data_IF_986343615776
#
_entry.id   IF_986343615776
#
_cell.length_a   1.000
_cell.length_b   1.000
_cell.length_c   1.000
_cell.angle_alpha   90.00
_cell.angle_beta   90.00
_cell.angle_gamma   90.00
#
_symmetry.space_group_name_H-M   'P 1'
#
loop_
_entity.id
_entity.type
_entity.pdbx_description
1 polymer ?
#
# COMPACT_ATOMS: atom_id res chain seq x y z
N UNK A 1 -18.97 55.31 -14.91
CA UNK A 1 -18.11 54.55 -14.75
C UNK A 1 -18.05 54.35 -13.43
N UNK A 2 -18.61 52.38 -13.16
CA UNK A 2 -17.50 51.88 -11.90
C UNK A 2 -16.27 50.83 -11.87
N UNK A 3 -15.53 51.31 -10.91
CA UNK A 3 -14.39 50.96 -10.58
C UNK A 3 -14.80 49.18 -10.35
N UNK A 4 -13.77 48.45 -10.99
CA UNK A 4 -13.15 47.41 -10.73
C UNK A 4 -12.66 46.95 -9.32
N UNK A 5 -13.22 46.74 -8.42
CA UNK A 5 -12.38 46.10 -7.60
C UNK A 5 -11.48 45.16 -7.67
N UNK A 6 -10.45 44.80 -7.61
CA UNK A 6 -9.67 43.72 -7.82
C UNK A 6 -9.80 42.77 -6.99
N UNK A 7 -10.06 40.98 -6.99
CA UNK A 7 -9.40 40.46 -5.80
C UNK A 7 -7.98 40.08 -5.29
N UNK A 8 -8.02 40.16 -4.49
CA UNK A 8 -6.74 40.35 -4.17
C UNK A 8 -6.36 38.57 -3.76
N UNK A 9 -5.52 38.22 -4.67
CA UNK A 9 -5.48 36.68 -4.49
C UNK A 9 -4.11 36.38 -3.47
N UNK A 10 -4.02 36.96 -2.77
CA UNK A 10 -3.03 37.28 -1.13
C UNK A 10 -2.80 35.41 -1.25
N UNK A 11 -1.17 35.16 -0.96
CA UNK A 11 -0.72 34.11 -0.73
C UNK A 11 -0.35 32.68 -1.50
N UNK A 12 -0.23 32.69 -2.36
CA UNK A 12 0.08 31.49 -3.29
C UNK A 12 1.96 31.03 -3.29
N UNK A 13 2.40 32.11 -2.23
CA UNK A 13 4.10 32.12 -2.64
C UNK A 13 4.48 30.98 -1.51
N UNK A 14 4.05 30.54 -0.49
CA UNK A 14 4.49 29.77 0.26
C UNK A 14 4.66 28.37 0.37
N UNK A 15 4.04 27.73 -0.68
CA UNK A 15 3.12 26.88 -0.41
C UNK A 15 4.29 25.59 -1.22
N UNK A 16 5.01 25.97 -1.78
CA UNK A 16 6.20 25.35 -2.93
C UNK A 16 7.92 25.49 -2.21
N UNK A 17 8.43 24.16 -1.66
CA UNK A 17 9.58 24.61 -1.52
C UNK A 17 10.74 24.30 -2.57
N UNK A 18 11.41 25.28 -2.48
CA UNK A 18 12.65 25.41 -3.00
C UNK A 18 13.16 24.25 -3.56
N UNK A 19 13.56 23.40 -4.84
CA UNK A 19 13.89 22.24 -4.79
C UNK A 19 15.46 22.19 -4.93
N UNK A 20 15.94 20.98 -4.18
CA UNK A 20 17.23 21.10 -3.26
C UNK A 20 17.95 20.28 -4.53
N UNK A 21 19.15 19.92 -5.24
CA UNK A 21 19.40 19.19 -6.69
C UNK A 21 19.10 18.14 -6.72
N UNK A 22 18.02 17.70 -7.91
CA UNK A 22 17.55 16.88 -8.23
C UNK A 22 18.44 15.17 -8.10
N UNK A 23 17.51 14.55 -7.46
CA UNK A 23 18.24 13.02 -7.87
C UNK A 23 17.32 12.16 -8.85
N UNK A 24 18.32 11.68 -9.43
CA UNK A 24 17.41 10.96 -10.62
C UNK A 24 16.62 10.20 -10.45
N UNK A 25 15.93 9.85 -9.20
CA UNK A 25 14.87 9.54 -8.67
C UNK A 25 13.77 9.86 -7.47
N UNK A 26 13.02 11.10 -7.82
CA UNK A 26 12.09 11.67 -6.90
C UNK A 26 11.35 10.71 -5.99
N UNK A 27 10.72 9.69 -6.53
CA UNK A 27 10.58 8.48 -5.64
C UNK A 27 11.17 8.07 -4.72
N UNK A 28 12.06 7.66 -4.66
CA UNK A 28 13.46 7.10 -4.12
C UNK A 28 13.90 8.05 -3.28
N UNK A 29 14.09 9.29 -3.24
CA UNK A 29 14.19 10.37 -2.29
C UNK A 29 13.10 11.13 -1.62
N UNK A 30 11.93 10.70 -2.00
CA UNK A 30 10.53 10.78 -1.09
C UNK A 30 10.55 9.60 -0.13
N UNK A 31 11.17 8.42 -0.35
CA UNK A 31 10.63 7.65 0.82
C UNK A 31 11.64 7.57 1.20
N UNK A 32 13.00 7.97 1.29
CA UNK A 32 14.25 8.12 1.79
C UNK A 32 14.03 9.30 2.81
N UNK A 33 12.94 10.31 2.84
CA UNK A 33 13.00 11.43 4.05
C UNK A 33 12.24 10.79 5.39
N UNK A 34 12.84 11.16 6.87
CA UNK A 34 12.68 10.72 7.48
C UNK A 34 11.18 11.37 8.28
N UNK A 35 10.71 12.29 7.46
CA UNK A 35 8.92 12.35 7.41
C UNK A 35 8.07 11.74 7.11
N UNK A 36 8.37 10.92 6.22
CA UNK A 36 7.22 10.17 5.38
C UNK A 36 7.35 8.98 6.43
N UNK A 37 6.03 8.62 6.56
CA UNK A 37 5.90 7.65 7.72
C UNK A 37 6.00 6.30 6.74
N UNK A 38 6.76 5.14 7.82
CA UNK A 38 7.35 4.13 6.69
C UNK A 38 6.64 3.18 7.17
N UNK A 39 5.29 3.18 8.32
CA UNK A 39 4.75 1.91 8.96
C UNK A 39 3.10 2.21 8.17
N UNK A 40 2.72 0.89 8.20
CA UNK A 40 0.79 0.23 8.23
C UNK A 40 0.74 0.96 9.40
N UNK A 41 -0.60 2.00 9.82
CA UNK A 41 -1.19 1.75 10.64
C UNK A 41 -1.49 0.56 11.59
N UNK A 42 -1.77 0.27 12.91
CA UNK A 42 -1.87 -0.78 14.08
C UNK A 42 -2.91 -1.90 13.57
N UNK A 43 -4.39 -1.03 13.21
CA UNK A 43 -5.34 -2.04 12.97
C UNK A 43 -5.63 -2.76 11.29
N UNK A 44 -4.57 -2.27 10.91
CA UNK A 44 -4.40 -2.74 9.47
C UNK A 44 -3.48 -3.91 9.56
N UNK A 45 -2.66 -4.05 9.77
CA UNK A 45 -1.48 -5.18 10.33
C UNK A 45 -1.85 -5.49 11.15
N UNK A 46 -2.99 -5.71 12.02
CA UNK A 46 -3.40 -6.73 12.72
C UNK A 46 -4.85 -7.49 12.07
N UNK A 47 -5.17 -7.01 11.06
CA UNK A 47 -6.08 -7.50 9.88
C UNK A 47 -5.80 -8.54 8.99
N UNK A 48 -4.37 -7.93 8.62
CA UNK A 48 -3.40 -8.64 7.64
C UNK A 48 -2.71 -9.80 7.97
N UNK A 49 -2.56 -9.98 9.53
CA UNK A 49 -2.08 -10.85 10.11
C UNK A 49 -3.00 -11.90 10.48
N UNK A 50 -4.76 -11.90 10.83
CA UNK A 50 -5.55 -12.56 10.71
C UNK A 50 -6.07 -13.33 9.31
N UNK A 51 -5.84 -12.40 8.48
CA UNK A 51 -6.05 -13.08 7.15
C UNK A 51 -4.47 -13.84 6.96
N UNK A 52 -3.47 -13.78 6.90
CA UNK A 52 -2.19 -14.57 7.00
C UNK A 52 -2.84 -15.51 7.73
N UNK A 53 -2.90 -15.53 9.10
CA UNK A 53 -3.58 -17.07 10.01
C UNK A 53 -4.75 -18.02 9.16
N UNK A 54 -5.58 -17.01 8.58
CA UNK A 54 -6.65 -17.79 7.62
C UNK A 54 -6.15 -18.57 6.32
N UNK A 55 -5.12 -18.55 5.73
CA UNK A 55 -4.71 -18.76 4.60
C UNK A 55 -3.27 -19.85 4.78
N UNK A 56 -2.67 -19.47 6.75
CA UNK A 56 -1.94 -20.35 6.75
C UNK A 56 -2.62 -22.44 6.99
N UNK A 57 -3.87 -21.64 7.20
CA UNK A 57 -4.79 -23.17 7.85
C UNK A 57 -4.65 -24.23 6.54
N UNK A 58 -4.11 -23.79 5.58
CA UNK A 58 -4.54 -24.25 4.06
C UNK A 58 -3.23 -24.68 3.72
N UNK A 59 -1.78 -24.27 4.11
CA UNK A 59 -0.42 -24.86 3.90
C UNK A 59 -0.22 -25.70 4.96
N UNK A 60 0.53 -27.19 3.98
CA UNK A 60 1.09 -28.28 5.25
C UNK A 60 2.28 -27.73 5.58
N UNK A 61 2.21 -27.21 7.17
CA UNK A 61 3.62 -27.70 7.67
C UNK A 61 4.19 -26.37 8.05
N UNK A 62 5.63 -25.75 7.96
CA UNK A 62 6.03 -24.07 8.10
C UNK A 62 5.87 -23.72 6.80
N UNK A 63 4.78 -22.69 6.21
CA UNK A 63 5.21 -21.75 5.48
C UNK A 63 6.53 -20.78 5.42
N UNK A 64 6.46 -20.93 3.86
CA UNK A 64 7.59 -19.54 3.91
C UNK A 64 7.29 -18.44 3.19
N UNK A 65 7.38 -17.10 3.91
CA UNK A 65 6.38 -16.33 3.73
C UNK A 65 7.17 -14.53 3.31
N UNK A 66 7.23 -14.04 2.39
CA UNK A 66 7.79 -13.20 1.63
C UNK A 66 6.69 -11.89 2.19
N UNK A 67 7.05 -10.59 3.03
CA UNK A 67 6.73 -9.43 3.12
C UNK A 67 7.62 -8.51 2.54
N UNK A 68 7.02 -8.02 1.24
CA UNK A 68 7.21 -6.67 -0.30
C UNK A 68 7.48 -5.59 0.65
N UNK A 69 8.01 -4.87 0.52
CA UNK A 69 7.65 -3.00 0.59
C UNK A 69 7.72 -3.42 2.64
N UNK A 70 8.29 -4.26 3.20
CA UNK A 70 8.23 -4.55 4.89
C UNK A 70 8.25 -3.45 5.26
N UNK A 71 9.16 -1.66 5.19
CA UNK A 71 9.10 -0.76 5.73
C UNK A 71 10.35 -0.89 6.98
N UNK A 72 9.88 -0.70 7.88
CA UNK A 72 10.75 -0.85 9.29
C UNK A 72 10.06 -2.30 9.97
N UNK A 73 9.36 -3.38 9.33
CA UNK A 73 8.90 -4.27 9.98
C UNK A 73 8.19 -4.38 10.85
N UNK A 74 7.11 -3.24 11.21
CA UNK A 74 5.67 -2.82 12.01
C UNK A 74 4.86 -4.75 11.61
N UNK A 75 4.42 -4.33 10.66
CA UNK A 75 3.09 -5.40 9.94
C UNK A 75 4.22 -6.39 9.93
N UNK A 76 5.13 -7.15 9.71
CA UNK A 76 5.88 -7.85 9.50
C UNK A 76 5.89 -8.92 11.38
N UNK A 77 6.04 -7.76 12.09
CA UNK A 77 6.73 -8.40 13.49
C UNK A 77 5.27 -8.86 13.61
N UNK A 78 3.73 -8.03 13.69
CA UNK A 78 2.51 -8.39 13.93
C UNK A 78 2.34 -9.51 13.93
N UNK A 79 2.65 -10.03 12.02
CA UNK A 79 2.28 -11.31 11.21
C UNK A 79 3.37 -12.56 11.80
N UNK A 80 4.37 -11.98 12.43
CA UNK A 80 5.46 -13.19 12.60
C UNK A 80 4.56 -13.53 14.25
N UNK A 81 4.83 -12.33 15.08
CA UNK A 81 4.28 -12.75 16.44
C UNK A 81 2.51 -13.61 16.68
N UNK A 82 1.88 -13.27 15.49
CA UNK A 82 0.66 -13.85 15.85
C UNK A 82 0.50 -15.14 14.96
N UNK A 83 1.26 -15.80 14.28
CA UNK A 83 1.55 -17.15 13.63
C UNK A 83 2.96 -17.74 13.88
N UNK A 84 3.44 -18.22 14.54
CA UNK A 84 4.46 -18.60 14.80
C UNK A 84 4.98 -20.01 14.43
N UNK A 85 5.87 -20.48 14.06
CA UNK A 85 6.23 -21.74 13.18
C UNK A 85 6.32 -21.39 11.65
N UNK A 86 6.21 -19.73 11.36
CA UNK A 86 6.33 -19.57 9.80
C UNK A 86 7.89 -19.45 9.63
N UNK A 87 8.56 -19.24 8.41
CA UNK A 87 9.26 -18.25 8.27
C UNK A 87 9.13 -17.11 7.28
N UNK A 88 8.99 -16.33 8.11
CA UNK A 88 8.59 -14.55 7.55
C UNK A 88 10.05 -14.16 7.30
N UNK A 89 10.28 -13.52 6.36
CA UNK A 89 11.10 -12.57 5.80
C UNK A 89 10.75 -11.39 5.08
N UNK A 90 11.25 -10.37 5.78
CA UNK A 90 11.03 -8.75 5.14
C UNK A 90 11.69 -8.21 3.67
N UNK A 91 11.15 -7.69 3.10
CA UNK A 91 12.46 -7.27 1.90
C UNK A 91 11.60 -5.91 1.74
N UNK A 92 13.01 -4.84 1.81
CA UNK A 92 13.02 -3.84 1.65
C UNK A 92 13.71 -3.07 0.83
N UNK A 93 13.89 -2.28 0.12
CA UNK A 93 14.78 -1.36 -0.67
C UNK A 93 15.53 -0.39 -0.15
N UNK A 94 15.09 0.25 1.27
CA UNK A 94 15.68 1.33 1.71
C UNK A 94 16.38 0.44 3.27
N UNK A 95 17.48 0.51 2.47
CA UNK A 95 18.30 0.66 3.89
C UNK A 95 18.43 0.68 5.63
N UNK A 96 17.65 2.03 5.16
CA UNK A 96 17.38 2.56 6.86
C UNK A 96 16.27 1.92 7.42
N UNK A 97 14.92 1.42 6.65
CA UNK A 97 13.95 1.20 7.03
C UNK A 97 14.17 -0.62 7.25
N UNK A 98 14.63 -1.13 6.50
CA UNK A 98 15.50 -2.42 6.72
C UNK A 98 16.22 -2.85 8.23
N UNK A 99 17.20 -1.62 8.41
CA UNK A 99 18.02 -1.66 9.49
C UNK A 99 17.01 -1.45 11.19
N UNK A 100 16.13 -0.79 10.46
CA UNK A 100 14.91 -0.66 11.66
C UNK A 100 13.88 -2.20 12.08
N UNK A 101 13.88 -2.68 10.52
CA UNK A 101 13.18 -4.60 10.75
C UNK A 101 14.23 -4.87 11.36
N UNK A 102 15.90 -4.63 11.07
CA UNK A 102 16.36 -5.88 12.31
C UNK A 102 16.40 -5.80 13.40
N UNK A 103 16.52 -4.45 13.79
CA UNK A 103 16.17 -4.25 15.27
C UNK A 103 15.06 -4.80 15.83
N UNK A 104 13.92 -5.21 15.64
CA UNK A 104 12.72 -5.99 15.90
C UNK A 104 13.01 -7.05 15.61
N UNK A 105 14.16 -7.98 15.47
CA UNK A 105 14.91 -9.25 14.85
C UNK A 105 13.86 -9.78 14.21
N UNK A 106 13.73 -9.27 12.81
CA UNK A 106 13.19 -9.90 11.63
C UNK A 106 14.10 -10.17 10.47
N UNK A 107 14.23 -11.37 9.97
CA UNK A 107 14.77 -11.87 9.01
C UNK A 107 14.56 -10.98 7.75
N UNK A 108 15.64 -10.37 7.33
CA UNK A 108 15.24 -9.04 6.50
C UNK A 108 16.07 -9.14 4.90
N UNK A 109 15.59 -8.92 3.87
CA UNK A 109 16.28 -8.89 2.53
C UNK A 109 16.23 -7.49 1.82
N UNK A 110 17.60 -7.24 1.15
CA UNK A 110 17.28 -6.07 0.20
C UNK A 110 17.32 -5.75 -0.80
N UNK A 111 15.41 -5.69 -1.42
CA UNK A 111 15.42 -5.77 -2.62
C UNK A 111 14.34 -5.32 -2.97
N UNK A 112 13.70 -5.02 -3.93
CA UNK A 112 12.35 -4.84 -4.77
C UNK A 112 11.43 -5.35 -5.46
N UNK A 113 10.45 -4.39 -5.50
CA UNK A 113 10.02 -5.47 -6.94
C UNK A 113 10.12 -4.97 -8.58
N UNK A 114 10.67 -3.72 -8.39
CA UNK A 114 11.31 -3.20 -9.87
C UNK A 114 12.51 -4.16 -10.43
N UNK A 115 12.92 -3.97 -11.59
CA UNK A 115 14.20 -4.42 -12.10
C UNK A 115 15.25 -4.10 -11.49
N UNK A 116 16.40 -5.39 -11.26
CA UNK A 116 16.21 -6.60 -11.55
C UNK A 116 15.32 -7.64 -10.88
N UNK A 117 14.47 -7.77 -10.39
CA UNK A 117 12.89 -8.17 -9.54
C UNK A 117 13.48 -9.15 -8.12
N UNK A 118 13.05 -9.79 -7.54
CA UNK A 118 13.07 -9.89 -6.01
C UNK A 118 13.92 -10.65 -5.91
N UNK A 119 15.18 -10.89 -5.00
CA UNK A 119 16.21 -11.93 -4.47
C UNK A 119 15.44 -13.00 -4.03
N UNK A 120 14.92 -13.57 -4.56
CA UNK A 120 13.73 -15.36 -4.30
C UNK A 120 13.79 -15.80 -5.73
N UNK A 121 14.19 -17.05 -5.10
CA UNK A 121 13.89 -18.03 -6.25
C UNK A 121 12.82 -18.51 -6.59
N UNK A 122 12.24 -18.83 -7.87
CA UNK A 122 11.29 -18.46 -8.54
C UNK A 122 10.14 -19.89 -7.39
N UNK A 123 9.23 -19.98 -7.57
CA UNK A 123 8.51 -20.96 -6.86
C UNK A 123 8.88 -21.75 -5.68
N UNK A 124 9.49 -20.67 -4.68
CA UNK A 124 9.81 -20.73 -3.78
C UNK A 124 9.00 -20.54 -2.35
N UNK A 125 7.74 -19.90 -2.48
CA UNK A 125 6.90 -18.48 -1.92
C UNK A 125 6.09 -19.57 -1.71
N UNK A 126 5.27 -19.86 0.07
CA UNK A 126 3.77 -20.29 -0.24
C UNK A 126 3.16 -18.70 0.20
N UNK A 127 3.48 -17.81 0.78
CA UNK A 127 2.66 -16.81 0.66
C UNK A 127 3.67 -15.27 0.72
N UNK A 128 2.78 -14.57 -0.35
CA UNK A 128 3.73 -13.21 -0.54
C UNK A 128 2.46 -12.46 0.34
N UNK A 129 3.25 -11.36 1.31
CA UNK A 129 2.57 -10.02 1.24
C UNK A 129 2.63 -8.76 1.23
N UNK A 130 1.85 -7.85 0.88
CA UNK A 130 2.41 -6.98 -0.40
C UNK A 130 1.39 -5.66 0.55
N UNK A 131 1.58 -4.86 1.50
CA UNK A 131 0.44 -3.91 2.29
C UNK A 131 1.14 -2.82 1.61
N UNK A 132 -0.31 -1.63 1.09
CA UNK A 132 0.23 -0.55 0.68
C UNK A 132 1.28 -0.34 -0.18
N UNK A 133 1.52 -1.17 -1.02
CA UNK A 133 3.05 -0.68 -1.93
C UNK A 133 2.86 -0.79 -3.36
N UNK A 134 1.39 -1.12 -3.92
CA UNK A 134 1.27 -1.64 -5.26
C UNK A 134 1.22 -0.12 -5.90
N UNK A 135 0.44 0.76 -5.25
CA UNK A 135 -0.60 2.38 -5.35
C UNK A 135 1.45 2.75 -5.44
N UNK A 136 2.28 2.47 -4.94
CA UNK A 136 3.81 3.00 -5.17
C UNK A 136 4.79 2.45 -6.28
N UNK A 137 4.02 1.71 -6.74
CA UNK A 137 5.03 1.21 -7.88
C UNK A 137 5.10 1.70 -9.03
N UNK A 138 6.42 1.77 -9.87
CA UNK A 138 6.27 2.63 -11.71
C UNK A 138 5.63 1.32 -12.39
N UNK A 139 6.11 0.46 -12.38
CA UNK A 139 5.60 -1.04 -13.10
C UNK A 139 4.91 -2.00 -12.22
N UNK A 140 3.90 -2.08 -12.08
CA UNK A 140 2.55 -2.34 -11.39
C UNK A 140 3.01 -4.05 -12.35
N UNK A 141 2.74 -4.08 -13.39
CA UNK A 141 2.66 -5.36 -14.19
C UNK A 141 4.07 -6.07 -14.06
N UNK A 142 5.42 -5.60 -14.24
CA UNK A 142 6.45 -6.61 -13.30
C UNK A 142 6.09 -7.07 -12.02
N UNK A 143 5.94 -6.11 -11.31
CA UNK A 143 5.49 -6.33 -9.64
C UNK A 143 4.67 -7.67 -9.88
N UNK A 144 3.83 -7.58 -10.47
CA UNK A 144 2.36 -8.74 -10.52
C UNK A 144 3.31 -10.06 -11.24
N UNK A 145 4.33 -9.91 -11.83
CA UNK A 145 5.29 -10.83 -12.72
C UNK A 145 5.93 -11.50 -11.66
N UNK A 146 6.75 -10.69 -11.10
CA UNK A 146 7.34 -11.28 -9.66
C UNK A 146 7.16 -11.94 -8.97
N UNK A 147 5.67 -11.41 -8.25
CA UNK A 147 4.87 -12.21 -7.07
C UNK A 147 4.35 -13.51 -7.73
N UNK A 148 3.74 -13.70 -8.95
CA UNK A 148 4.14 -14.74 -9.90
C UNK A 148 5.17 -16.13 -10.10
N UNK A 149 6.38 -15.14 -10.34
CA UNK A 149 7.46 -16.00 -10.21
C UNK A 149 7.63 -16.54 -8.76
N UNK A 150 7.77 -16.12 -7.77
CA UNK A 150 8.17 -16.23 -6.68
C UNK A 150 7.22 -17.53 -6.18
N UNK A 151 6.05 -16.98 -6.15
CA UNK A 151 4.80 -18.18 -5.75
C UNK A 151 5.05 -19.60 -6.05
N UNK A 152 4.94 -20.02 -5.09
CA UNK A 152 4.52 -22.06 -5.03
C UNK A 152 2.93 -21.57 -6.23
N UNK A 153 2.99 -22.70 -7.60
CA UNK A 153 2.04 -22.97 -7.48
C UNK A 153 0.98 -23.84 -6.46
N UNK A 154 -0.62 -22.72 -7.09
CA UNK A 154 -1.20 -22.56 -5.58
C UNK A 154 -0.91 -21.96 -4.36
N UNK A 155 -0.10 -20.70 -4.35
CA UNK A 155 0.80 -20.39 -3.22
C UNK A 155 -0.75 -18.73 -3.40
N UNK A 156 -0.16 -18.21 -1.99
CA UNK A 156 -1.56 -16.98 -1.59
C UNK A 156 -0.14 -15.31 -1.88
N UNK A 157 -1.03 -14.72 -2.53
CA UNK A 157 -1.02 -13.36 -2.03
C UNK A 157 -1.91 -12.47 -1.69
N UNK A 158 -1.65 -11.75 -0.58
CA UNK A 158 -2.42 -10.92 0.56
C UNK A 158 -2.07 -9.59 0.58
N UNK A 159 -2.94 -8.73 -0.36
CA UNK A 159 -2.67 -7.42 -0.71
C UNK A 159 -3.00 -6.55 0.05
N UNK A 160 -3.04 -5.17 0.43
CA UNK A 160 -3.77 -4.00 0.63
C UNK A 160 -3.29 -2.65 -0.15
N UNK A 161 -4.47 -1.86 -0.29
CA UNK A 161 -3.80 -0.65 -1.34
C UNK A 161 -5.11 0.23 -1.12
N UNK A 162 -5.05 1.15 -0.93
CA UNK A 162 -6.13 2.44 -0.77
C UNK A 162 -7.44 2.14 -1.77
N UNK A 163 -8.21 2.24 -1.78
CA UNK A 163 -9.84 2.25 -2.57
C UNK A 163 -10.29 3.64 -3.28
N UNK A 164 -9.63 3.79 -4.42
CA UNK A 164 -10.14 5.10 -5.39
C UNK A 164 -11.68 5.18 -5.16
N UNK A 165 -12.75 4.18 -5.57
CA UNK A 165 -13.76 4.33 -4.78
C UNK A 165 -14.65 4.22 -3.93
N UNK A 166 -13.54 4.50 -2.74
CA UNK A 166 -14.07 4.87 -1.66
C UNK A 166 -15.22 5.39 -1.18
N UNK A 167 -15.74 5.53 -0.61
CA UNK A 167 -17.59 6.04 -0.21
C UNK A 167 -17.35 7.84 -0.64
N UNK A 168 -16.15 8.31 0.34
CA UNK A 168 -15.97 9.40 0.61
C UNK A 168 -15.21 10.04 -0.75
N UNK A 169 -14.54 9.18 -1.37
CA UNK A 169 -14.02 9.91 -2.76
C UNK A 169 -14.97 9.44 -3.45
N UNK A 170 -16.12 8.84 -3.70
CA UNK A 170 -17.13 8.88 -4.15
C UNK A 170 -17.88 10.22 -4.08
N UNK A 171 -18.18 10.74 -2.83
CA UNK A 171 -18.46 12.18 -2.54
C UNK A 171 -18.07 13.16 -3.11
N UNK A 172 -16.47 13.39 -2.96
CA UNK A 172 -15.40 14.33 -3.59
C UNK A 172 -15.93 14.85 -4.77
N UNK A 173 -15.59 12.92 -5.62
CA UNK A 173 -15.67 13.90 -7.11
C UNK A 173 -17.24 14.31 -7.41
N UNK A 174 -18.56 13.58 -6.68
CA UNK A 174 -19.83 14.30 -7.19
C UNK A 174 -19.39 15.56 -6.89
N UNK A 175 -19.01 16.27 -6.34
CA UNK A 175 -18.54 17.99 -6.05
C UNK A 175 -17.32 18.67 -7.06
N UNK A 176 -17.14 17.46 -7.59
CA UNK A 176 -15.75 18.11 -8.54
C UNK A 176 -14.60 18.09 -7.82
N UNK A 177 -14.47 17.85 -6.27
CA UNK A 177 -13.45 17.79 -5.83
C UNK A 177 -12.11 16.62 -5.57
N UNK A 178 -11.15 16.37 -5.64
CA UNK A 178 -9.65 15.51 -6.15
C UNK A 178 -10.36 14.61 -5.31
N UNK A 179 -10.26 13.13 -5.67
CA UNK A 179 -10.22 12.44 -4.62
C UNK A 179 -8.68 11.92 -3.24
N UNK A 180 -9.27 11.37 -2.33
CA UNK A 180 -8.17 11.34 -1.10
C UNK A 180 -7.18 9.97 -1.92
N UNK A 181 -5.92 10.35 -1.66
CA UNK A 181 -5.15 9.44 -2.15
C UNK A 181 -4.21 9.53 -3.87
N UNK A 182 -5.68 10.39 -4.38
CA UNK A 182 -4.65 10.92 -5.92
C UNK A 182 -4.00 12.18 -5.58
N UNK A 183 -2.94 12.13 -6.38
CA UNK A 183 -1.89 13.15 -6.23
C UNK A 183 -1.26 13.70 -7.69
N UNK A 184 -1.45 14.91 -7.79
CA UNK A 184 -0.64 15.09 -9.01
C UNK A 184 0.28 15.86 -8.60
N UNK A 185 1.07 15.59 -7.36
CA UNK A 185 2.00 16.00 -7.24
C UNK A 185 2.77 15.57 -5.71
N UNK A 186 3.98 14.84 -5.96
CA UNK A 186 4.76 14.51 -5.13
C UNK A 186 5.57 15.21 -4.50
N UNK A 187 5.45 16.87 -4.13
CA UNK A 187 5.58 17.97 -3.34
C UNK A 187 4.25 18.62 -2.20
N UNK A 188 3.20 18.53 -3.13
CA UNK A 188 2.10 19.82 -2.86
C UNK A 188 0.93 18.66 -3.02
N UNK A 189 -0.22 18.90 -1.98
CA UNK A 189 -1.31 18.65 -2.39
C UNK A 189 -2.31 19.43 -2.76
N UNK A 190 -2.95 19.06 -3.87
CA UNK A 190 -3.96 20.29 -4.86
C UNK A 190 -5.05 19.80 -4.58
N UNK A 191 -6.24 20.39 -4.42
CA UNK A 191 -8.06 20.23 -4.62
C UNK A 191 -8.37 19.14 -4.10
N UNK A 192 -7.91 18.40 -3.12
CA UNK A 192 -8.27 17.34 -2.16
C UNK A 192 -8.10 18.05 -0.41
N UNK A 193 -8.74 16.91 0.34
CA UNK A 193 -8.75 17.61 1.19
C UNK A 193 -7.53 16.71 2.03
N UNK A 194 -6.73 16.43 3.36
CA UNK A 194 -5.40 16.55 3.67
C UNK A 194 -4.50 17.57 3.39
N UNK A 195 -3.07 16.90 4.48
CA UNK A 195 -1.88 17.99 4.18
C UNK A 195 -0.82 17.31 3.84
N UNK A 196 -0.80 16.14 3.57
CA UNK A 196 -0.05 15.33 3.65
C UNK A 196 0.10 14.15 2.16
N UNK A 197 1.45 14.17 1.33
CA UNK A 197 1.58 13.60 0.33
C UNK A 197 1.68 12.09 0.43
N UNK A 198 1.25 11.42 0.20
CA UNK A 198 1.74 9.58 0.31
C UNK A 198 2.74 9.24 -0.99
N UNK A 199 2.60 9.62 -1.70
CA UNK A 199 3.35 9.44 -3.28
C UNK A 199 2.73 8.38 -3.52
N UNK A 200 1.52 7.99 -4.27
CA UNK A 200 0.74 7.27 -5.21
C UNK A 200 1.00 7.70 -6.44
N UNK A 201 1.09 6.83 -7.24
CA UNK A 201 1.12 6.59 -8.69
C UNK A 201 0.03 6.59 -9.14
N UNK A 202 -0.81 4.82 -8.80
CA UNK A 202 -1.64 4.14 -9.33
C UNK A 202 -2.71 4.30 -8.23
N UNK A 203 -3.68 4.36 -8.63
CA UNK A 203 -5.08 4.61 -7.87
C UNK A 203 -5.95 3.14 -8.18
N UNK A 204 -6.06 2.03 -7.49
CA UNK A 204 -7.40 0.99 -8.22
C UNK A 204 -8.49 1.13 -7.30
N UNK A 205 -9.62 0.74 -7.97
CA UNK A 205 -11.13 0.41 -7.45
C UNK A 205 -11.05 -1.44 -7.60
N UNK A 206 -11.68 -2.01 -6.76
CA UNK A 206 -12.10 -3.41 -6.63
C UNK A 206 -11.79 -4.35 -7.32
N UNK A 207 -12.68 -3.45 -8.72
CA UNK A 207 -12.55 -3.84 -10.04
C UNK A 207 -11.35 -4.28 -10.87
N UNK A 208 -10.65 -2.83 -10.88
CA UNK A 208 -9.43 -2.57 -11.61
C UNK A 208 -8.38 -3.93 -10.92
N UNK A 209 -8.37 -3.43 -9.89
CA UNK A 209 -7.26 -4.49 -9.18
C UNK A 209 -7.74 -6.09 -9.58
N UNK A 210 -8.97 -6.57 -8.90
CA UNK A 210 -9.29 -8.13 -9.34
C UNK A 210 -8.98 -8.67 -10.81
N UNK A 211 -9.43 -7.35 -11.79
CA UNK A 211 -9.74 -7.97 -13.27
C UNK A 211 -7.74 -8.07 -13.80
N UNK A 212 -7.01 -6.94 -12.62
CA UNK A 212 -5.68 -6.69 -13.03
C UNK A 212 -4.80 -7.93 -12.56
N UNK A 213 -5.07 -8.18 -11.49
CA UNK A 213 -4.31 -9.83 -10.76
C UNK A 213 -4.78 -10.66 -11.21
N UNK A 214 -6.01 -11.58 -11.91
CA UNK A 214 -6.46 -12.18 -12.71
C UNK A 214 -5.79 -12.44 -14.13
N UNK A 215 -5.46 -11.42 -14.42
CA UNK A 215 -4.06 -10.91 -15.89
C UNK A 215 -3.15 -11.71 -15.73
N UNK A 216 -2.71 -11.77 -14.71
CA UNK A 216 -0.98 -12.08 -14.32
C UNK A 216 -1.57 -13.44 -13.32
N UNK A 217 -2.68 -14.45 -13.67
CA UNK A 217 -2.56 -15.48 -13.17
C UNK A 217 -3.04 -15.76 -11.33
N UNK A 218 -3.53 -14.27 -10.85
CA UNK A 218 -3.41 -13.80 -9.48
C UNK A 218 -5.04 -14.22 -9.35
N UNK A 219 -5.88 -15.62 -8.97
CA UNK A 219 -7.11 -15.28 -9.11
C UNK A 219 -7.68 -14.94 -7.40
N UNK A 220 -8.71 -13.89 -7.49
CA UNK A 220 -8.79 -13.14 -6.32
C UNK A 220 -9.77 -14.07 -5.49
N UNK A 221 -9.33 -14.57 -4.56
CA UNK A 221 -10.31 -15.56 -3.20
C UNK A 221 -11.02 -14.59 -2.87
N UNK A 222 -10.64 -13.99 -2.14
CA UNK A 222 -11.43 -13.40 -1.08
C UNK A 222 -11.05 -11.54 -1.14
N UNK A 223 -11.80 -10.82 -1.11
CA UNK A 223 -11.57 -9.34 -1.07
C UNK A 223 -12.85 -8.51 0.22
N UNK A 224 -11.87 -7.97 1.29
CA UNK A 224 -12.49 -7.01 2.13
C UNK A 224 -12.09 -6.13 2.55
N UNK A 225 -12.94 -5.20 3.03
CA UNK A 225 -12.70 -4.03 3.29
C UNK A 225 -12.08 -3.70 4.66
N UNK A 226 -11.00 -2.64 4.49
CA UNK A 226 -10.68 -2.09 5.82
C UNK A 226 -10.69 -0.35 6.28
N UNK A 227 -10.81 0.00 7.21
CA UNK A 227 -10.94 1.38 7.51
C UNK A 227 -9.85 2.15 7.45
N UNK A 228 -9.70 3.51 7.22
CA UNK A 228 -8.41 4.22 6.62
C UNK A 228 -8.10 5.09 8.45
N UNK A 229 -7.12 4.94 9.07
CA UNK A 229 -6.48 5.63 10.29
C UNK A 229 -7.07 6.89 10.39
N UNK A 230 -6.51 7.56 9.56
CA UNK A 230 -7.17 9.21 10.01
C UNK A 230 -8.72 9.44 9.02
N UNK A 231 -9.50 8.84 9.12
CA UNK A 231 -11.06 9.24 8.87
C UNK A 231 -11.42 10.08 10.37
N UNK A 232 -11.42 11.09 9.83
CA UNK A 232 -11.93 12.08 10.98
C UNK A 232 -13.17 11.06 12.21
N UNK A 233 -12.59 11.52 13.80
CA UNK A 233 -13.36 10.95 14.39
C UNK A 233 -15.11 10.68 14.17
N UNK A 234 -15.85 12.07 13.69
CA UNK A 234 -16.93 12.54 13.77
C UNK A 234 -17.63 10.75 12.36
N UNK A 235 -16.68 10.50 11.22
CA UNK A 235 -17.04 10.13 10.06
C UNK A 235 -16.34 8.48 10.84
N UNK A 236 -15.60 8.14 11.66
CA UNK A 236 -15.54 6.74 11.74
C UNK A 236 -16.76 5.68 12.12
N UNK A 237 -17.81 6.05 12.51
CA UNK A 237 -18.94 5.00 12.56
C UNK A 237 -19.77 4.82 11.45
N UNK A 238 -19.45 5.81 9.92
CA UNK A 238 -19.90 5.74 8.85
C UNK A 238 -19.05 5.01 7.92
N UNK A 239 -17.51 5.23 8.15
CA UNK A 239 -16.30 4.48 7.43
C UNK A 239 -16.52 2.87 7.66
N UNK A 240 -16.75 2.26 9.50
CA UNK A 240 -17.36 1.13 9.83
C UNK A 240 -18.19 0.71 9.18
N UNK A 241 -19.42 1.45 8.40
CA UNK A 241 -20.40 0.52 8.13
C UNK A 241 -19.94 0.63 6.65
N UNK A 242 -19.06 1.24 5.75
CA UNK A 242 -18.86 1.02 4.50
C UNK A 242 -17.72 -0.08 4.57
N UNK A 243 -17.09 -0.20 5.39
CA UNK A 243 -16.26 -1.53 5.64
C UNK A 243 -16.56 -2.52 5.09
N UNK A 244 -17.78 -3.01 5.57
CA UNK A 244 -18.94 -4.15 4.88
C UNK A 244 -19.26 -4.28 3.15
N UNK A 245 -18.51 -3.36 2.74
CA UNK A 245 -19.24 -3.38 1.20
C UNK A 245 -17.75 -2.78 0.88
N UNK A 246 -16.79 -4.02 0.17
CA UNK A 246 -15.44 -4.24 -0.23
C UNK A 246 -15.35 -2.69 -1.44
N UNK A 247 -16.26 -2.68 -2.23
CA UNK A 247 -16.12 -1.69 -3.19
C UNK A 247 -16.37 -0.58 -2.97
N UNK A 248 -16.87 -0.32 -1.26
CA UNK A 248 -16.75 0.99 -0.36
C UNK A 248 -16.28 1.65 0.10
N UNK A 249 -15.26 0.69 0.97
CA UNK A 249 -14.62 0.46 1.86
C UNK A 249 -13.23 1.53 1.44
N UNK A 250 -12.29 2.05 2.60
CA UNK A 250 -11.34 3.27 2.71
C UNK A 250 -10.32 2.02 1.82
N UNK A 251 -9.82 0.90 2.47
CA UNK A 251 -8.96 -0.03 1.90
C UNK A 251 -9.47 -1.39 1.10
N UNK A 252 -8.68 -1.62 -0.03
CA UNK A 252 -8.93 -3.20 0.21
C UNK A 252 -7.95 -3.70 0.55
N UNK A 253 -8.15 -5.03 1.26
CA UNK A 253 -7.29 -6.33 1.51
C UNK A 253 -7.92 -7.51 0.72
N UNK A 254 -6.92 -7.85 -0.19
CA UNK A 254 -6.99 -9.05 -1.10
C UNK A 254 -6.25 -10.33 -0.82
N UNK A 255 -6.74 -11.36 -1.13
CA UNK A 255 -6.17 -12.80 -0.71
C UNK A 255 -6.73 -13.43 -2.23
N UNK A 256 -5.50 -13.43 -3.17
CA UNK A 256 -5.19 -14.28 -4.32
C UNK A 256 -4.42 -15.43 -4.10
N UNK A 257 -5.25 -15.92 -5.13
CA UNK A 257 -4.40 -17.38 -5.47
C UNK A 257 -3.75 -17.83 -6.50
N UNK A 258 -2.44 -18.01 -7.00
CA UNK A 258 -1.52 -18.34 -8.33
C UNK A 258 -2.25 -19.65 -8.54
N UNK A 259 -2.59 -19.47 -9.85
CA UNK A 259 -3.33 -20.28 -10.75
C UNK A 259 -2.43 -21.48 -11.35
#
# INVERSE_FOLDING_TARGET
MPSTSGIDVGGADSLVSTPGPRSRNPLRDFYEDPGVPASSGPDRAYRQADMLADVLRSVPGPARIADIGCGDGFATEVAARRNPGHHIAGIDWSATSLAAARRRGLAVLRGGVDRPGLPIASASTDVVIMSELIEHLVDTDFAAEEVCRVLKPGGSLLLSTPNLAAWYNRALLAIGVQPVFTEVSLRSVFGRPGSQVAGHLHMFTRRALTEFLAAYGLECVRVSGARYHDVPAIMRPLDRAFCRWPSAASILLVHARKT
#
